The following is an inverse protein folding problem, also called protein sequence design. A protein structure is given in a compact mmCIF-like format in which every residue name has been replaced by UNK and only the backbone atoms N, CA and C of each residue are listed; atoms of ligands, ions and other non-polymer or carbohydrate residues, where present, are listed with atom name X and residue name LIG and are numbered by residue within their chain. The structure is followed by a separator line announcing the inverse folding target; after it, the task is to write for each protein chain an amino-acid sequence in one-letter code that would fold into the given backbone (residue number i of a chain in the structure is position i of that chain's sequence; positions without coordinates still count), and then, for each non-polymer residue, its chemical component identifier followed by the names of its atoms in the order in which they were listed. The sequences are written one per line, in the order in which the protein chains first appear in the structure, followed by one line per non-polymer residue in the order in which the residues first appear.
data_IF_659236095119
#
_entry.id   IF_659236095119
#
_cell.length_a   1.000
_cell.length_b   1.000
_cell.length_c   1.000
_cell.angle_alpha   90.00
_cell.angle_beta   90.00
_cell.angle_gamma   90.00
#
_symmetry.space_group_name_H-M   'P 1'
#
loop_
_entity.id
_entity.type
_entity.pdbx_description
1 polymer ?
#
# COMPACT_ATOMS: atom_id res chain seq x y z
N UNK A 1 50.41 -13.03 -1.53
CA UNK A 1 50.29 -12.48 -2.60
C UNK A 1 49.14 -12.55 -2.92
N UNK A 2 47.80 -11.96 -3.22
CA UNK A 2 47.08 -12.35 -3.97
C UNK A 2 46.93 -11.65 -5.53
N UNK A 3 46.78 -12.40 -6.63
CA UNK A 3 46.93 -11.80 -7.52
C UNK A 3 46.03 -11.00 -8.20
N UNK A 4 46.02 -9.60 -8.62
CA UNK A 4 44.99 -8.57 -9.19
C UNK A 4 44.48 -9.10 -10.44
N UNK A 5 43.54 -9.42 -10.96
CA UNK A 5 43.25 -9.06 -12.37
C UNK A 5 42.82 -8.14 -12.90
N UNK A 6 43.61 -7.74 -14.24
CA UNK A 6 43.86 -6.82 -14.88
C UNK A 6 42.45 -5.98 -15.18
N UNK A 7 41.22 -6.23 -15.41
CA UNK A 7 40.00 -6.07 -15.76
C UNK A 7 38.77 -5.34 -15.23
N UNK A 8 39.36 -4.96 -13.79
CA UNK A 8 38.73 -3.91 -12.98
C UNK A 8 37.32 -4.45 -12.33
N UNK A 9 36.69 -4.20 -11.81
CA UNK A 9 34.92 -4.45 -11.81
C UNK A 9 33.82 -3.57 -13.15
N UNK A 10 33.40 -4.98 -13.80
CA UNK A 10 32.77 -4.67 -15.53
C UNK A 10 31.35 -4.30 -14.16
N UNK A 11 30.85 -3.64 -14.32
CA UNK A 11 29.64 -3.50 -13.61
C UNK A 11 28.58 -3.80 -15.30
N UNK A 12 27.63 -5.29 -14.51
CA UNK A 12 27.37 -6.14 -15.47
C UNK A 12 25.76 -5.21 -15.61
N UNK A 13 25.87 -4.30 -16.75
CA UNK A 13 24.51 -3.79 -17.42
C UNK A 13 22.90 -4.67 -16.65
N UNK A 14 22.58 -3.99 -16.04
CA UNK A 14 21.86 -4.83 -15.03
C UNK A 14 20.93 -5.67 -15.69
N UNK A 15 20.59 -6.96 -15.38
CA UNK A 15 19.54 -8.19 -15.70
C UNK A 15 18.03 -7.21 -15.93
N UNK A 16 17.60 -7.17 -17.73
CA UNK A 16 16.32 -6.75 -17.46
C UNK A 16 15.39 -6.50 -16.40
N UNK A 17 15.47 -5.63 -16.06
CA UNK A 17 14.48 -4.82 -15.15
C UNK A 17 12.76 -5.79 -16.04
N UNK A 18 12.36 -6.25 -15.77
CA UNK A 18 11.06 -6.76 -15.99
C UNK A 18 10.22 -5.55 -16.43
N UNK A 19 9.92 -5.48 -17.80
CA UNK A 19 9.31 -4.53 -18.66
C UNK A 19 7.97 -3.81 -17.79
N UNK A 20 7.98 -3.21 -17.06
CA UNK A 20 7.15 -2.93 -16.34
C UNK A 20 5.79 -2.74 -16.81
N UNK A 21 4.17 -2.92 -17.29
CA UNK A 21 3.60 -2.44 -17.78
C UNK A 21 3.16 -0.70 -17.53
N UNK A 22 2.88 0.00 -18.61
CA UNK A 22 2.93 0.83 -18.58
C UNK A 22 1.85 1.92 -17.82
N UNK A 23 0.96 0.73 -17.53
CA UNK A 23 0.21 1.44 -16.25
C UNK A 23 0.26 1.01 -15.12
N UNK A 24 1.21 0.42 -15.18
CA UNK A 24 1.68 0.56 -13.57
C UNK A 24 2.81 0.84 -13.20
N UNK A 25 3.68 1.50 -14.61
CA UNK A 25 4.82 2.60 -14.69
C UNK A 25 4.20 3.82 -13.79
N UNK A 26 2.59 4.42 -15.19
CA UNK A 26 2.12 5.35 -14.70
C UNK A 26 1.66 5.57 -13.19
N UNK A 27 1.23 4.35 -12.66
CA UNK A 27 0.98 4.21 -11.31
C UNK A 27 1.36 4.23 -10.13
N UNK A 28 2.72 3.98 -10.45
CA UNK A 28 4.10 3.54 -9.78
C UNK A 28 4.72 5.13 -9.48
N UNK A 29 4.70 5.62 -10.92
CA UNK A 29 5.49 6.57 -11.38
C UNK A 29 5.97 7.84 -10.19
N UNK A 30 5.02 8.26 -9.07
CA UNK A 30 5.71 9.26 -7.87
C UNK A 30 6.87 8.26 -7.31
N UNK A 31 6.68 7.29 -7.51
CA UNK A 31 7.26 6.06 -6.29
C UNK A 31 8.46 5.63 -6.66
N UNK A 32 8.53 5.60 -8.15
CA UNK A 32 9.76 5.03 -9.03
C UNK A 32 10.55 6.39 -9.37
N UNK A 33 11.87 6.71 -9.02
CA UNK A 33 12.75 8.01 -9.85
C UNK A 33 14.04 7.00 -10.50
N UNK A 34 14.66 7.04 -11.45
CA UNK A 34 15.89 6.84 -12.09
C UNK A 34 15.96 5.62 -11.84
N UNK A 35 14.67 4.56 -11.35
CA UNK A 35 15.16 2.83 -10.92
C UNK A 35 15.24 2.90 -9.40
N UNK A 36 15.21 4.51 -8.76
CA UNK A 36 15.06 4.25 -7.32
C UNK A 36 13.77 4.53 -6.46
N UNK A 37 13.40 4.20 -5.29
CA UNK A 37 12.55 3.98 -5.03
C UNK A 37 12.57 5.12 -3.93
N UNK A 38 11.16 6.49 -4.03
CA UNK A 38 11.56 7.86 -3.62
C UNK A 38 10.54 7.81 -2.73
N UNK A 39 10.40 7.01 -1.55
CA UNK A 39 9.33 7.23 -0.76
C UNK A 39 9.35 6.02 0.67
N UNK A 40 8.34 6.01 0.92
CA UNK A 40 8.14 5.39 2.45
C UNK A 40 7.14 4.42 2.66
N UNK A 41 7.24 2.97 2.99
CA UNK A 41 6.39 2.08 3.21
C UNK A 41 5.79 1.95 4.82
N UNK A 42 4.37 2.21 4.58
CA UNK A 42 3.88 2.47 6.13
C UNK A 42 2.87 1.60 6.28
N UNK A 43 3.60 0.72 7.72
CA UNK A 43 2.97 -0.20 8.25
C UNK A 43 2.13 0.03 9.43
N UNK A 44 1.45 -0.39 10.30
CA UNK A 44 1.16 -0.25 11.32
C UNK A 44 2.06 -0.95 12.63
N UNK A 45 2.09 -0.33 13.49
CA UNK A 45 3.09 -0.17 14.11
C UNK A 45 2.37 -1.80 15.34
N UNK A 46 3.26 -3.01 15.83
CA UNK A 46 2.92 -3.89 16.78
C UNK A 46 2.19 -3.92 17.81
N UNK A 47 2.45 -2.97 18.49
CA UNK A 47 2.86 -2.35 20.19
C UNK A 47 1.32 -1.43 20.04
N UNK A 48 0.27 -1.55 20.93
CA UNK A 48 -1.08 -0.99 21.26
C UNK A 48 -0.61 1.02 21.09
N UNK A 49 -0.98 1.46 20.12
CA UNK A 49 -1.03 3.02 20.10
C UNK A 49 -2.26 3.53 19.48
N UNK A 50 -2.28 4.72 19.58
CA UNK A 50 -3.53 5.66 19.29
C UNK A 50 -4.50 5.35 20.24
N UNK A 51 -5.95 5.87 19.76
CA UNK A 51 -7.29 6.20 20.25
C UNK A 51 -7.63 4.65 19.81
N UNK A 52 -7.43 3.56 19.36
CA UNK A 52 -8.20 2.24 19.59
C UNK A 52 -7.20 1.49 20.13
N UNK A 53 -5.92 1.71 20.65
CA UNK A 53 -4.85 0.63 20.97
C UNK A 53 -4.81 -0.93 20.09
N UNK A 54 -5.15 -0.45 19.23
CA UNK A 54 -4.99 -1.79 18.30
C UNK A 54 -3.57 -2.06 18.24
N UNK A 55 -3.34 -3.78 17.90
CA UNK A 55 -2.12 -3.65 17.33
C UNK A 55 -1.50 -4.22 15.65
N UNK A 56 -1.32 -3.83 15.17
CA UNK A 56 -0.95 -3.86 13.74
C UNK A 56 -0.64 -5.75 13.76
N UNK A 57 -0.92 -6.43 12.61
CA UNK A 57 -0.74 -7.82 12.08
C UNK A 57 -0.41 -8.15 10.84
N UNK A 58 -0.48 -6.89 10.01
CA UNK A 58 -0.58 -6.88 8.55
C UNK A 58 1.47 -6.26 8.17
N UNK A 59 1.78 -6.43 9.01
CA UNK A 59 3.11 -5.73 8.43
C UNK A 59 4.22 -6.87 7.10
N UNK A 60 4.13 -8.07 7.36
CA UNK A 60 4.11 -9.12 6.14
C UNK A 60 3.52 -9.29 4.89
N UNK A 61 2.69 -8.03 5.20
CA UNK A 61 2.06 -8.17 3.45
C UNK A 61 2.85 -6.95 3.08
N UNK A 62 3.47 -6.06 3.71
CA UNK A 62 4.46 -5.11 3.00
C UNK A 62 5.39 -5.80 2.40
N UNK A 63 5.98 -7.15 3.40
CA UNK A 63 7.37 -7.30 2.79
C UNK A 63 6.64 -8.33 1.43
N UNK A 64 5.87 -8.63 1.36
CA UNK A 64 5.36 -9.32 -0.04
C UNK A 64 5.41 -8.37 -1.06
N UNK A 65 4.70 -6.87 -0.78
CA UNK A 65 4.88 -5.64 -1.34
C UNK A 65 6.00 -5.52 -2.06
N UNK A 66 7.12 -5.09 -0.92
CA UNK A 66 8.67 -4.88 -1.21
C UNK A 66 9.36 -5.93 -2.37
N UNK A 67 9.22 -7.51 -1.94
CA UNK A 67 9.55 -8.06 -3.50
C UNK A 67 8.77 -7.97 -4.30
N UNK A 68 7.94 -7.40 -5.02
CA UNK A 68 7.22 -6.91 -5.99
C UNK A 68 7.63 -5.97 -6.42
N UNK A 69 7.61 -4.34 -5.54
CA UNK A 69 8.47 -3.26 -5.93
C UNK A 69 10.27 -3.45 -6.31
N UNK A 70 10.86 -4.80 -5.19
CA UNK A 70 12.04 -4.32 -6.07
C UNK A 70 12.54 -5.33 -7.16
N UNK A 71 11.81 -5.53 -7.81
CA UNK A 71 11.76 -5.94 -9.23
C UNK A 71 11.67 -5.06 -10.10
N UNK A 72 11.53 -3.29 -9.55
CA UNK A 72 11.69 -1.77 -10.73
C UNK A 72 12.79 -1.28 -9.66
N UNK A 73 13.21 -1.87 -8.51
CA UNK A 73 14.51 -0.53 -8.09
C UNK A 73 15.15 -1.12 -8.07
N UNK A 74 16.41 -0.48 -7.76
CA UNK A 74 17.98 -0.77 -6.80
C UNK A 74 16.90 -0.37 -5.02
N UNK A 75 18.01 -1.44 -4.70
CA UNK A 75 18.04 -1.30 -3.04
C UNK A 75 18.74 0.04 -2.90
N UNK A 76 17.76 0.31 -2.33
CA UNK A 76 17.22 2.33 -1.33
C UNK A 76 18.66 2.13 -0.31
N UNK A 77 19.65 2.98 -0.11
CA UNK A 77 20.72 3.07 0.70
C UNK A 77 19.80 3.29 2.38
N UNK A 78 18.84 4.07 2.21
CA UNK A 78 18.31 4.28 3.78
C UNK A 78 16.86 3.14 4.05
N UNK A 79 16.50 2.89 4.73
CA UNK A 79 15.14 1.17 5.30
C UNK A 79 14.14 2.32 4.59
N UNK A 80 13.29 1.80 3.74
CA UNK A 80 12.34 2.85 3.18
C UNK A 80 11.04 1.92 4.14
N UNK A 81 11.13 0.97 4.57
CA UNK A 81 9.67 0.50 5.64
C UNK A 81 9.94 1.17 7.06
N UNK A 82 8.27 1.25 7.38
CA UNK A 82 8.58 2.21 8.27
C UNK A 82 7.29 2.26 9.24
N UNK A 83 7.64 1.91 11.02
CA UNK A 83 6.24 2.38 11.48
C UNK A 83 5.37 3.40 11.56
N UNK A 84 4.02 3.39 11.34
CA UNK A 84 3.50 4.78 11.31
C UNK A 84 3.82 5.91 12.53
N UNK A 85 4.30 4.88 13.48
CA UNK A 85 4.71 5.89 14.96
C UNK A 85 5.93 6.72 14.61
N UNK A 86 6.80 6.06 13.83
CA UNK A 86 8.29 6.44 13.48
C UNK A 86 7.70 7.88 12.45
N UNK A 87 7.33 6.98 11.28
CA UNK A 87 6.94 8.63 10.06
C UNK A 87 6.31 9.58 10.93
N UNK A 88 5.59 9.39 11.98
CA UNK A 88 5.41 10.48 12.70
C UNK A 88 6.12 10.90 13.63
N UNK A 89 7.28 10.28 14.07
CA UNK A 89 8.13 11.00 15.50
C UNK A 89 9.19 11.67 14.59
N UNK A 90 9.20 11.54 13.01
CA UNK A 90 10.26 11.73 12.04
C UNK A 90 10.21 12.71 11.55
N UNK A 91 8.77 13.26 11.22
CA UNK A 91 7.88 14.44 10.83
C UNK A 91 7.81 13.46 8.87
N UNK A 92 8.15 12.55 8.84
CA UNK A 92 8.28 12.03 7.15
C UNK A 92 6.96 12.09 6.87
N UNK A 93 5.74 12.62 7.26
CA UNK A 93 4.38 12.60 6.85
C UNK A 93 4.43 12.67 5.47
N UNK A 94 5.32 14.06 5.29
CA UNK A 94 5.02 14.98 4.07
C UNK A 94 5.99 14.53 2.52
N UNK A 95 6.18 12.91 2.88
CA UNK A 95 6.81 12.38 1.53
C UNK A 95 5.47 11.13 0.88
N UNK A 96 6.20 10.88 -0.53
CA UNK A 96 5.19 9.64 -0.57
C UNK A 96 5.41 8.83 0.35
N UNK A 97 3.79 8.11 0.41
CA UNK A 97 3.68 7.11 0.93
C UNK A 97 3.00 5.95 0.44
N UNK A 98 3.40 4.88 1.05
CA UNK A 98 2.33 4.07 0.24
C UNK A 98 2.53 3.22 2.20
N UNK A 99 0.74 3.36 2.41
CA UNK A 99 0.19 3.19 3.64
C UNK A 99 -0.43 1.54 3.43
N UNK A 100 -0.26 0.59 4.31
CA UNK A 100 -0.47 -0.29 4.22
C UNK A 100 -1.09 -0.92 5.29
N UNK A 101 -2.58 -1.21 5.61
CA UNK A 101 -3.08 -1.59 6.89
C UNK A 101 -4.05 -0.31 6.88
N UNK A 102 -5.23 -1.01 7.72
CA UNK A 102 -6.50 0.14 7.67
C UNK A 102 -6.05 0.96 8.87
N UNK A 103 -7.24 2.00 8.65
CA UNK A 103 -7.56 3.24 10.05
C UNK A 103 -7.21 2.56 11.74
N UNK A 104 -8.02 1.44 11.75
CA UNK A 104 -7.52 0.88 12.95
C UNK A 104 -6.22 1.12 13.12
N UNK A 105 -5.63 0.13 12.91
CA UNK A 105 -4.22 -0.11 12.97
C UNK A 105 -2.67 0.92 12.41
N UNK A 106 -3.15 2.02 11.67
CA UNK A 106 -2.43 2.50 10.74
C UNK A 106 -2.59 3.84 11.12
N UNK A 107 -2.01 4.39 12.17
CA UNK A 107 -2.63 6.44 12.16
C UNK A 107 -2.77 6.96 11.04
N UNK A 108 -1.67 6.76 10.15
CA UNK A 108 -1.66 7.70 9.30
C UNK A 108 -2.65 7.43 8.20
N UNK A 109 -3.09 5.65 7.62
CA UNK A 109 -4.50 5.59 7.25
C UNK A 109 -5.34 5.95 7.74
N UNK A 110 -6.04 6.36 9.10
CA UNK A 110 -6.62 7.30 9.79
C UNK A 110 -6.50 8.45 9.52
N UNK A 111 -5.59 9.49 9.63
CA UNK A 111 -5.83 10.53 9.50
C UNK A 111 -5.85 10.85 8.01
N UNK A 112 -5.52 10.35 6.86
CA UNK A 112 -5.66 10.17 5.43
C UNK A 112 -7.30 9.63 5.06
N UNK A 113 -8.10 9.14 6.14
CA UNK A 113 -8.91 8.64 5.70
C UNK A 113 -10.27 9.46 5.21
N UNK A 114 -10.34 11.05 6.06
CA UNK A 114 -11.61 12.28 5.25
C UNK A 114 -10.72 12.61 3.94
N UNK A 115 -9.87 12.35 3.60
CA UNK A 115 -9.54 12.78 1.88
C UNK A 115 -9.50 11.69 0.60
N UNK A 116 -10.27 10.17 1.49
CA UNK A 116 -9.86 9.47 0.37
C UNK A 116 -11.74 9.57 -0.06
N UNK A 117 -11.36 9.51 -1.42
CA UNK A 117 -12.73 9.07 -2.64
C UNK A 117 -13.84 7.99 -2.02
N UNK A 118 -13.34 6.89 -1.41
CA UNK A 118 -13.92 6.18 -0.87
C UNK A 118 -13.29 5.66 0.84
N UNK A 119 -14.35 5.60 1.76
CA UNK A 119 -14.04 6.05 2.83
C UNK A 119 -14.19 4.47 4.05
N UNK A 120 -13.55 4.97 4.97
CA UNK A 120 -13.63 3.83 6.15
C UNK A 120 -14.66 4.65 7.15
N UNK A 121 -15.35 3.82 7.44
CA UNK A 121 -16.82 4.80 8.01
C UNK A 121 -15.91 4.11 9.60
N UNK A 122 -15.41 4.91 10.33
CA UNK A 122 -14.75 4.84 11.69
C UNK A 122 -16.06 5.20 12.67
N UNK A 123 -16.30 4.26 13.43
CA UNK A 123 -17.39 5.09 14.59
C UNK A 123 -16.53 4.48 15.96
N UNK A 124 -17.03 5.69 16.37
CA UNK A 124 -16.56 5.42 18.36
C UNK A 124 -17.07 4.16 18.90
N UNK A 125 -16.47 3.66 20.11
CA UNK A 125 -17.14 2.37 21.10
C UNK A 125 -16.29 2.76 22.13
N UNK A 126 -16.75 1.47 23.10
CA UNK A 126 -16.56 1.59 24.60
C UNK A 126 -15.45 0.69 24.41
N UNK A 127 -14.55 -0.05 23.48
CA UNK A 127 -13.81 -0.69 23.11
C UNK A 127 -12.66 -0.29 21.91
N UNK A 128 -12.69 0.77 21.72
CA UNK A 128 -12.33 1.62 20.23
C UNK A 128 -12.86 1.82 19.55
N UNK A 129 -12.95 1.07 18.08
CA UNK A 129 -14.20 1.58 17.51
C UNK A 129 -14.89 0.73 16.99
N UNK A 130 -15.90 0.61 15.87
CA UNK A 130 -16.82 -0.25 15.02
C UNK A 130 -16.04 0.14 13.67
N UNK A 131 -15.97 -0.67 13.01
CA UNK A 131 -15.69 -0.37 11.10
C UNK A 131 -17.20 -0.34 10.55
N UNK A 132 -17.56 0.41 9.96
CA UNK A 132 -18.80 0.09 9.14
C UNK A 132 -18.79 -0.17 7.82
N UNK A 133 -17.70 -0.43 7.50
CA UNK A 133 -17.04 -0.89 6.00
C UNK A 133 -16.52 0.14 5.48
N UNK A 134 -16.12 0.11 4.04
CA UNK A 134 -16.02 1.25 3.22
C UNK A 134 -16.92 1.80 2.49
N UNK A 135 -17.02 3.13 2.74
CA UNK A 135 -18.36 4.03 1.84
C UNK A 135 -17.70 5.14 0.49
N UNK A 136 -18.46 4.55 -0.64
CA UNK A 136 -18.36 5.47 -1.72
C UNK A 136 -18.56 6.99 -1.78
N UNK A 137 -18.07 7.83 -1.74
CA UNK A 137 -18.44 9.09 -2.31
C UNK A 137 -19.35 9.23 -3.03
N UNK A 138 -18.75 8.59 -3.99
CA UNK A 138 -19.69 8.31 -5.64
C UNK A 138 -21.16 7.55 -5.55
N UNK A 139 -20.68 7.05 -4.84
CA UNK A 139 -22.22 5.81 -5.22
C UNK A 139 -22.97 5.63 -3.74
N UNK A 140 -22.79 6.30 -2.94
CA UNK A 140 -22.97 6.03 -1.22
C UNK A 140 -23.27 4.44 -1.33
N UNK A 141 -22.57 3.45 -1.66
CA UNK A 141 -21.93 2.49 -1.54
C UNK A 141 -21.88 1.91 -0.28
N UNK A 142 -21.83 0.86 0.81
CA UNK A 142 -21.17 0.12 1.48
C UNK A 142 -20.94 -1.05 1.40
N UNK A 143 -19.66 -0.96 1.50
CA UNK A 143 -19.26 -2.31 1.48
C UNK A 143 -18.59 -2.95 2.81
N UNK A 144 -19.21 -4.02 3.34
CA UNK A 144 -18.79 -4.35 4.96
C UNK A 144 -18.03 -5.87 5.40
N UNK A 145 -17.86 -6.24 3.19
CA UNK A 145 -17.33 -7.93 4.36
C UNK A 145 -15.85 -8.02 4.42
N UNK A 146 -15.59 -8.67 5.44
CA UNK A 146 -13.75 -8.73 5.98
C UNK A 146 -12.81 -8.90 5.48
N UNK A 147 -12.96 -9.58 3.88
CA UNK A 147 -12.27 -9.54 3.05
C UNK A 147 -12.30 -8.65 1.46
N UNK A 148 -12.76 -6.98 2.10
CA UNK A 148 -12.60 -6.09 1.36
C UNK A 148 -12.03 -5.24 1.65
N UNK A 149 -11.05 -3.96 0.50
CA UNK A 149 -10.00 -3.92 0.94
C UNK A 149 -10.74 -2.22 -0.01
N UNK A 150 -9.60 -1.23 0.42
CA UNK A 150 -9.86 0.27 -0.93
C UNK A 150 -7.88 -0.06 -1.20
N UNK A 151 -7.76 0.10 -2.76
CA UNK A 151 -6.72 0.92 -3.19
C UNK A 151 -7.04 2.03 -3.82
N UNK A 152 -6.00 3.04 -3.06
CA UNK A 152 -6.25 4.62 -3.39
C UNK A 152 -4.72 5.03 -4.11
N UNK A 153 -5.12 5.99 -5.05
CA UNK A 153 -3.77 6.59 -5.15
C UNK A 153 -4.17 8.64 -4.93
N UNK A 154 -3.69 9.26 -4.19
CA UNK A 154 -4.30 10.41 -4.04
C UNK A 154 -2.86 11.18 -3.94
N UNK A 155 -3.06 13.15 -4.37
CA UNK A 155 -1.70 13.23 -3.71
C UNK A 155 -1.62 13.56 -1.96
N UNK A 156 -0.49 13.49 -1.72
CA UNK A 156 -0.70 14.03 -0.58
C UNK A 156 -1.03 15.22 0.18
N UNK A 157 -1.92 14.66 1.73
CA UNK A 157 -2.80 15.86 1.69
C UNK A 157 -1.84 17.11 2.34
N UNK A 158 -0.78 16.41 3.22
CA UNK A 158 0.40 17.13 3.93
C UNK A 158 1.57 17.60 3.28
N UNK A 159 1.51 17.30 1.80
CA UNK A 159 2.50 17.79 0.54
C UNK A 159 1.94 17.74 -0.69
N UNK A 160 1.44 18.52 -1.15
CA UNK A 160 0.52 18.29 -2.78
C UNK A 160 1.23 18.17 -3.90
N UNK A 161 2.74 18.13 -3.66
CA UNK A 161 3.48 18.20 -4.76
C UNK A 161 4.35 16.13 -4.66
N UNK A 162 3.60 15.42 -3.55
CA UNK A 162 3.97 13.93 -3.31
C UNK A 162 2.68 13.17 -2.89
N UNK A 163 2.65 11.95 -3.62
CA UNK A 163 1.49 11.13 -3.60
C UNK A 163 1.52 9.65 -2.74
N UNK A 164 -0.07 9.59 -2.94
CA UNK A 164 -0.04 8.47 -1.33
C UNK A 164 -0.63 7.39 -2.04
N UNK A 165 -0.08 6.13 -1.96
CA UNK A 165 -0.95 5.29 -2.25
C UNK A 165 -1.36 4.37 -0.71
N UNK A 166 -2.91 4.18 -0.84
CA UNK A 166 -3.34 3.48 0.16
C UNK A 166 -3.79 1.61 0.17
N UNK A 167 -3.23 0.82 0.49
CA UNK A 167 -3.77 -0.75 0.55
C UNK A 167 -4.28 -0.90 1.71
N UNK A 168 -5.61 -0.92 2.25
CA UNK A 168 -6.06 -0.90 3.58
C UNK A 168 -7.72 -2.10 3.22
N UNK A 169 -7.36 -2.66 3.86
CA UNK A 169 -9.02 -3.91 4.37
C UNK A 169 -9.53 -3.07 5.17
N UNK A 170 -11.00 -3.99 5.28
CA UNK A 170 -11.88 -3.91 6.40
C UNK A 170 -11.01 -4.85 7.67
N UNK A 171 -10.11 -5.68 7.50
CA UNK A 171 -9.66 -6.88 8.34
C UNK A 171 -8.43 -6.97 7.33
N UNK A 172 -7.36 -7.27 8.04
CA UNK A 172 -6.53 -8.30 7.77
C UNK A 172 -6.26 -8.91 6.58
N UNK A 173 -7.13 -9.69 6.13
CA UNK A 173 -7.80 -10.42 5.07
C UNK A 173 -7.75 -9.43 3.67
N UNK A 174 -8.95 -8.07 4.09
CA UNK A 174 -8.88 -7.29 3.27
C UNK A 174 -7.66 -6.25 2.35
N UNK A 175 -6.78 -6.54 3.48
CA UNK A 175 -5.29 -5.92 3.65
C UNK A 175 -4.51 -6.49 2.32
N UNK A 176 -4.21 -8.22 2.56
CA UNK A 176 -4.05 -9.31 1.77
C UNK A 176 -4.65 -8.91 0.52
N UNK A 177 -5.86 -8.81 0.31
CA UNK A 177 -6.34 -9.01 -0.90
C UNK A 177 -5.80 -7.89 -1.38
N UNK A 178 -5.71 -6.34 -1.37
CA UNK A 178 -5.61 -5.19 -2.05
C UNK A 178 -4.01 -5.21 -2.30
N UNK A 179 -3.04 -5.87 -1.59
CA UNK A 179 -1.69 -6.14 -1.75
C UNK A 179 -1.26 -7.33 -2.72
N UNK A 180 -2.47 -8.14 -2.76
CA UNK A 180 -2.38 -9.20 -4.34
C UNK A 180 -3.32 -8.75 -5.17
N UNK A 181 -4.40 -7.79 -5.03
CA UNK A 181 -4.67 -7.29 -6.11
C UNK A 181 -3.48 -5.92 -6.97
N UNK A 182 -2.84 -5.46 -6.46
CA UNK A 182 -2.03 -4.98 -7.14
C UNK A 182 -0.51 -5.51 -7.49
N UNK A 183 -0.20 -6.63 -6.92
CA UNK A 183 1.13 -7.33 -7.28
C UNK A 183 0.78 -8.14 -7.94
N UNK A 184 -0.66 -9.19 -7.89
CA UNK A 184 -0.84 -10.19 -9.16
C UNK A 184 -1.85 -9.83 -10.11
N UNK A 185 -2.97 -9.49 -9.85
CA UNK A 185 -3.75 -8.75 -11.01
C UNK A 185 -4.42 -7.49 -11.59
N UNK A 186 -3.09 -6.98 -11.19
CA UNK A 186 -2.99 -5.52 -11.53
C UNK A 186 -3.70 -4.65 -12.54
N UNK A 187 -3.60 -5.94 -14.17
CA UNK A 187 -4.24 -5.52 -15.09
C UNK A 187 -5.83 -5.47 -14.72
N UNK A 188 -6.46 -6.25 -13.94
CA UNK A 188 -7.90 -5.88 -13.41
C UNK A 188 -7.84 -4.87 -12.78
N UNK A 189 -7.06 -4.61 -11.47
CA UNK A 189 -7.10 -3.58 -10.51
C UNK A 189 -7.19 -1.95 -11.26
N UNK A 190 -6.29 -1.76 -11.75
CA UNK A 190 -5.66 -0.65 -12.34
C UNK A 190 -6.73 -0.45 -13.88
N UNK A 191 -7.63 -1.51 -14.00
CA UNK A 191 -8.10 -1.31 -15.66
C UNK A 191 -8.63 0.47 -16.24
N UNK A 192 -8.99 1.10 -14.84
CA UNK A 192 -9.87 2.44 -14.72
C UNK A 192 -8.96 3.51 -14.11
N UNK A 193 -7.94 2.80 -13.88
CA UNK A 193 -6.74 4.02 -13.56
C UNK A 193 -6.36 5.13 -14.93
N UNK A 194 -7.15 6.29 -14.45
CA UNK A 194 -6.80 7.36 -15.70
C UNK A 194 -6.45 8.71 -15.23
N UNK A 195 -6.20 8.96 -13.94
CA UNK A 195 -6.02 9.92 -13.01
C UNK A 195 -5.64 10.15 -11.89
N UNK A 196 -4.85 10.90 -11.27
CA UNK A 196 -4.37 11.27 -10.07
C UNK A 196 -4.74 10.62 -8.89
N UNK A 197 -6.13 10.82 -8.99
CA UNK A 197 -7.42 10.70 -7.69
C UNK A 197 -7.87 9.36 -7.96
N UNK A 198 -7.11 8.10 -7.45
CA UNK A 198 -7.72 7.06 -8.17
C UNK A 198 -8.02 6.18 -6.58
N UNK A 199 -9.70 5.52 -6.84
CA UNK A 199 -9.91 4.28 -5.62
C UNK A 199 -10.92 3.83 -6.23
N UNK A 200 -10.80 2.17 -6.16
CA UNK A 200 -11.38 1.48 -6.22
C UNK A 200 -11.34 0.16 -4.78
N UNK A 201 -12.71 -0.75 -4.99
CA UNK A 201 -12.73 -1.71 -3.79
C UNK A 201 -12.71 -2.96 -4.33
N UNK A 202 -11.55 -3.28 -3.46
CA UNK A 202 -10.99 -5.06 -4.13
C UNK A 202 -11.80 -5.65 -3.01
N UNK A 203 -12.84 -7.17 -3.78
CA UNK A 203 -13.01 -7.92 -2.84
C UNK A 203 -12.53 -9.33 -2.86
N UNK A 204 -11.68 -9.73 -2.02
CA UNK A 204 -10.86 -11.02 -2.26
C UNK A 204 -11.79 -12.34 -1.95
N UNK A 205 -11.22 -13.30 -2.79
CA UNK A 205 -11.94 -14.55 -2.54
C UNK A 205 -10.92 -15.92 -2.58
N UNK A 206 -11.05 -17.02 -1.82
CA UNK A 206 -10.30 -18.07 -1.82
C UNK A 206 -11.76 -19.35 -2.33
N UNK A 207 -11.21 -18.92 -3.90
CA UNK A 207 -12.47 -20.20 -4.45
C UNK A 207 -11.61 -21.57 -4.28
N UNK A 208 -10.45 -21.69 -4.21
CA UNK A 208 -10.24 -23.67 -4.13
C UNK A 208 -9.86 -23.95 -2.30
N UNK A 209 -10.57 -22.89 -1.36
CA UNK A 209 -11.03 -23.28 -0.11
C UNK A 209 -9.57 -23.31 1.10
N UNK A 210 -8.43 -23.04 0.17
CA UNK A 210 -7.24 -23.15 1.37
C UNK A 210 -6.85 -21.94 2.33
N UNK A 211 -7.95 -20.84 2.64
CA UNK A 211 -8.00 -19.81 3.77
C UNK A 211 -6.69 -18.79 3.23
N UNK A 212 -6.32 -18.83 1.25
CA UNK A 212 -5.63 -17.68 0.97
C UNK A 212 -6.25 -16.81 0.04
N UNK A 213 -6.76 -15.75 -0.43
CA UNK A 213 -6.97 -15.19 -1.51
C UNK A 213 -6.33 -15.77 -2.72
N UNK A 214 -6.83 -16.31 -3.71
CA UNK A 214 -6.58 -16.62 -5.03
C UNK A 214 -6.62 -15.66 -6.12
N UNK A 215 -8.00 -15.14 -6.24
CA UNK A 215 -8.74 -14.28 -6.95
C UNK A 215 -9.51 -12.71 -6.47
N UNK A 216 -9.80 -11.94 -6.94
CA UNK A 216 -10.20 -10.72 -7.07
C UNK A 216 -11.53 -9.95 -7.31
N UNK A 217 -12.31 -9.27 -7.49
CA UNK A 217 -13.37 -8.61 -7.82
C UNK A 217 -12.83 -7.15 -7.41
N UNK A 218 -13.27 -6.30 -8.25
CA UNK A 218 -12.30 -4.63 -8.47
C UNK A 218 -14.03 -4.15 -8.71
N UNK A 219 -14.54 -3.38 -7.60
CA UNK A 219 -16.26 -2.77 -7.34
C UNK A 219 -15.94 -1.24 -7.45
N UNK A 220 -16.95 -0.64 -7.78
CA UNK A 220 -16.95 0.56 -7.90
C UNK A 220 -18.24 1.18 -7.76
#
# INVERSE_FOLDING_TARGET
MGIELPFGYQKINRFPVTNIDEKMKEFLSPFIKDGTFDGKIVVGSPDPHGPFKAKARDGHYAAYLTLFLGQFVELPEDFPIKLDVDVKAEKEEGNNLILVGGPGTNLITQEFNEFLPIRFNMMPSEHGFLLGGLVSEKTQKVYTADNMGLIARIPNPWNMEKSVIVLAGNKAVGTKACVLALTKFWKKTLKNFDDERFAVVIQGFDLDGDGKVDSIEVLG
#
